data_IF_728271511410
#
_entry.id   IF_728271511410
#
_cell.length_a   1.000
_cell.length_b   1.000
_cell.length_c   1.000
_cell.angle_alpha   90.00
_cell.angle_beta   90.00
_cell.angle_gamma   90.00
#
_symmetry.space_group_name_H-M   'P 1'
#
loop_
_entity.id
_entity.type
_entity.pdbx_description
1 polymer ?
#
# COMPACT_ATOMS: atom_id res chain seq x y z
N UNK A 1 6.11 20.56 -0.06
CA UNK A 1 6.95 19.58 0.19
C UNK A 1 6.24 18.73 -0.12
N UNK A 2 6.63 17.63 -0.48
CA UNK A 2 6.32 15.85 -0.32
C UNK A 2 6.92 15.28 0.26
N UNK A 3 6.60 13.94 0.78
CA UNK A 3 7.77 13.40 2.24
C UNK A 3 9.00 12.43 1.59
N UNK A 4 9.21 12.98 -0.03
CA UNK A 4 10.57 12.34 -0.33
C UNK A 4 11.08 13.76 -0.86
N UNK A 5 10.89 15.26 0.01
CA UNK A 5 11.71 15.89 -0.20
C UNK A 5 11.28 17.16 -1.43
N UNK A 6 11.69 18.13 -2.09
CA UNK A 6 11.03 19.28 -3.01
C UNK A 6 11.29 18.42 -4.05
N UNK A 7 10.25 18.61 -5.17
CA UNK A 7 9.77 17.92 -6.67
C UNK A 7 11.16 18.51 -7.32
N UNK A 8 11.30 17.38 -8.66
CA UNK A 8 12.59 17.82 -9.50
C UNK A 8 11.92 19.16 -10.11
N UNK A 9 12.62 20.16 -10.75
CA UNK A 9 11.78 21.06 -11.28
C UNK A 9 11.44 20.76 -13.14
N UNK A 10 11.90 20.35 -13.52
CA UNK A 10 11.40 19.63 -14.64
C UNK A 10 10.38 18.97 -14.63
N UNK A 11 10.15 18.04 -13.45
CA UNK A 11 8.78 17.18 -13.32
C UNK A 11 8.00 18.72 -12.97
N UNK A 12 7.98 19.51 -11.94
CA UNK A 12 7.10 20.92 -11.78
C UNK A 12 6.43 21.20 -12.75
N UNK A 13 7.26 21.61 -13.52
CA UNK A 13 7.06 22.11 -14.89
C UNK A 13 5.62 21.60 -15.35
N UNK A 14 5.74 20.61 -16.26
CA UNK A 14 5.29 19.67 -17.30
C UNK A 14 4.17 19.02 -16.61
N UNK A 15 3.87 19.10 -15.28
CA UNK A 15 2.67 18.61 -14.72
C UNK A 15 1.58 19.33 -14.30
N UNK A 16 0.56 19.28 -15.42
CA UNK A 16 -0.74 19.91 -15.67
C UNK A 16 -1.60 19.91 -14.71
N UNK A 17 -1.79 18.80 -13.83
CA UNK A 17 -2.44 19.22 -12.71
C UNK A 17 -1.77 19.35 -11.90
N UNK A 18 -0.92 19.83 -11.45
CA UNK A 18 0.25 20.60 -10.14
C UNK A 18 -1.02 21.46 -9.34
N UNK A 19 -1.79 22.74 -10.09
CA UNK A 19 -2.59 23.42 -9.46
C UNK A 19 -3.66 22.32 -8.81
N UNK A 20 -3.96 21.48 -8.85
CA UNK A 20 -4.93 20.80 -8.48
C UNK A 20 -4.74 20.36 -6.65
N UNK A 21 -3.48 20.11 -6.83
CA UNK A 21 -2.89 19.81 -5.25
C UNK A 21 -2.61 20.60 -4.91
N UNK A 22 -1.61 21.37 -5.79
CA UNK A 22 -0.95 22.06 -4.72
C UNK A 22 -1.27 23.93 -4.84
N UNK A 23 -0.44 24.37 -3.96
CA UNK A 23 -0.65 25.81 -4.28
C UNK A 23 0.21 26.57 -5.08
N UNK A 24 0.05 27.96 -5.25
CA UNK A 24 1.91 28.54 -6.26
C UNK A 24 3.16 28.38 -5.65
N UNK A 25 3.08 28.45 -4.52
CA UNK A 25 4.70 28.58 -3.63
C UNK A 25 4.85 26.56 -3.61
N UNK A 26 3.97 26.18 -4.00
CA UNK A 26 4.26 24.55 -4.11
C UNK A 26 4.24 23.39 -2.58
N UNK A 27 3.09 24.92 -1.90
CA UNK A 27 2.37 23.83 -0.82
C UNK A 27 1.47 22.96 -0.85
N UNK A 28 0.84 22.02 0.06
CA UNK A 28 -0.27 21.50 -0.11
C UNK A 28 -1.49 22.19 0.12
N UNK A 29 -2.53 22.13 -1.21
CA UNK A 29 -3.76 22.89 -0.68
C UNK A 29 -4.40 22.27 0.92
N UNK A 30 -4.83 23.12 1.59
CA UNK A 30 -5.33 22.58 2.69
C UNK A 30 -6.05 21.12 3.00
N UNK A 31 -7.80 21.04 1.63
CA UNK A 31 -8.22 20.02 1.77
C UNK A 31 -7.31 19.09 0.83
N UNK A 32 -6.45 18.91 0.46
CA UNK A 32 -5.35 17.88 -0.02
C UNK A 32 -4.21 17.63 0.49
N UNK A 33 -4.06 18.33 1.82
CA UNK A 33 -2.84 18.22 2.65
C UNK A 33 -2.80 16.10 2.72
N UNK A 34 -1.66 15.87 2.84
CA UNK A 34 -1.68 14.48 3.24
C UNK A 34 -1.57 14.60 4.96
N UNK A 35 -1.94 13.04 5.48
CA UNK A 35 -1.94 12.87 7.04
C UNK A 35 -0.61 13.26 7.71
N UNK A 36 0.65 12.60 6.80
CA UNK A 36 1.76 12.81 7.03
C UNK A 36 2.42 13.58 6.06
N UNK A 37 3.23 14.24 6.87
CA UNK A 37 4.42 15.57 6.19
C UNK A 37 5.33 14.89 5.87
N UNK A 38 6.13 13.65 6.34
CA UNK A 38 7.11 12.97 6.14
C UNK A 38 7.08 11.31 5.81
N UNK A 39 8.09 10.86 5.05
CA UNK A 39 8.26 9.41 5.24
C UNK A 39 8.66 8.83 6.16
N UNK A 40 9.41 9.69 7.25
CA UNK A 40 9.66 8.99 8.39
C UNK A 40 8.55 8.96 9.80
N UNK A 41 7.46 10.11 9.32
CA UNK A 41 6.16 10.06 10.13
C UNK A 41 5.31 9.32 9.77
N UNK A 42 5.15 9.11 8.36
CA UNK A 42 4.34 7.74 7.89
C UNK A 42 5.09 6.38 8.30
N UNK A 43 6.50 6.38 8.32
CA UNK A 43 6.72 4.80 8.59
C UNK A 43 6.76 4.46 10.12
N UNK A 44 7.05 5.26 10.79
CA UNK A 44 6.24 5.19 12.47
C UNK A 44 5.02 4.91 12.32
N UNK A 45 4.27 5.41 12.09
CA UNK A 45 2.70 4.91 12.05
C UNK A 45 2.58 3.31 11.17
N UNK A 46 3.20 3.20 10.06
CA UNK A 46 2.94 2.18 10.10
C UNK A 46 3.59 0.80 10.95
N UNK A 47 4.23 1.13 11.22
CA UNK A 47 5.16 0.07 12.65
C UNK A 47 4.62 0.11 14.04
N UNK A 48 3.24 0.95 14.22
CA UNK A 48 2.22 0.48 15.14
C UNK A 48 3.16 1.56 16.27
N UNK A 49 3.87 2.48 16.07
CA UNK A 49 4.51 3.30 16.89
C UNK A 49 3.68 5.04 17.25
N UNK A 50 3.42 5.83 17.98
CA UNK A 50 3.13 7.23 18.02
C UNK A 50 4.78 8.03 17.41
N UNK A 51 5.76 7.05 18.09
CA UNK A 51 7.00 7.64 18.29
C UNK A 51 8.08 6.55 17.67
N UNK A 52 9.22 6.53 17.08
CA UNK A 52 9.93 5.65 17.09
C UNK A 52 10.38 4.90 18.56
N UNK A 53 10.40 5.49 19.56
CA UNK A 53 10.81 4.60 20.93
C UNK A 53 9.68 4.24 21.25
N UNK A 54 8.10 4.14 20.38
CA UNK A 54 7.44 3.23 21.02
C UNK A 54 7.01 2.05 19.99
N UNK A 55 8.04 2.46 18.58
CA UNK A 55 7.69 1.39 17.70
C UNK A 55 8.44 0.57 17.54
N UNK A 56 7.81 -0.81 17.25
CA UNK A 56 8.32 -2.20 17.23
C UNK A 56 9.74 -2.40 16.59
N UNK A 57 9.77 -1.42 15.36
CA UNK A 57 11.34 -1.28 14.94
C UNK A 57 11.95 -0.46 15.66
N UNK A 58 13.70 -1.00 15.42
CA UNK A 58 14.55 -0.13 16.33
C UNK A 58 14.94 0.93 15.21
N UNK A 59 15.45 1.76 15.75
CA UNK A 59 15.86 3.35 15.15
C UNK A 59 16.94 3.07 13.99
N UNK A 60 17.56 2.30 14.06
CA UNK A 60 19.10 1.93 13.08
C UNK A 60 18.16 1.05 11.92
N UNK A 61 17.04 0.02 12.41
CA UNK A 61 16.19 -0.88 11.10
C UNK A 61 15.20 0.38 10.18
N UNK A 62 14.54 1.66 11.57
CA UNK A 62 13.93 2.73 10.46
C UNK A 62 14.93 3.75 9.52
N UNK A 63 15.75 4.02 9.98
CA UNK A 63 16.54 4.39 8.83
C UNK A 63 17.64 4.11 7.98
N UNK A 64 18.00 2.86 8.14
CA UNK A 64 18.08 1.77 6.83
C UNK A 64 17.02 1.50 6.02
N UNK A 65 15.29 1.25 6.43
CA UNK A 65 14.30 1.33 5.90
C UNK A 65 14.14 2.96 5.20
N UNK A 66 14.03 3.38 5.54
CA UNK A 66 13.66 5.28 5.10
C UNK A 66 14.69 5.17 4.16
N UNK A 67 16.28 4.99 4.10
CA UNK A 67 17.03 5.39 2.98
C UNK A 67 16.80 4.06 1.67
N UNK A 68 16.72 3.14 2.39
CA UNK A 68 15.53 1.89 1.27
C UNK A 68 14.98 2.83 0.35
N UNK A 69 13.82 2.95 1.00
CA UNK A 69 12.76 3.57 0.45
C UNK A 69 12.84 5.09 -0.23
N UNK A 70 14.00 5.73 0.09
CA UNK A 70 14.24 6.91 -0.58
C UNK A 70 14.63 7.00 -1.79
N UNK A 71 15.99 5.71 -2.18
CA UNK A 71 16.14 5.17 -3.04
C UNK A 71 15.53 4.43 -4.15
N UNK A 72 14.15 3.84 -3.90
CA UNK A 72 13.41 3.24 -4.08
C UNK A 72 12.42 4.65 -5.07
N UNK A 73 11.85 5.05 -4.46
CA UNK A 73 11.13 6.40 -4.59
C UNK A 73 11.45 7.62 -4.98
N UNK A 74 12.98 7.62 -5.18
CA UNK A 74 13.38 8.51 -6.27
C UNK A 74 12.83 9.17 -7.59
N UNK A 75 12.26 10.12 -7.83
CA UNK A 75 11.56 10.99 -8.78
C UNK A 75 11.89 10.59 -9.66
N UNK A 76 13.32 10.86 -10.36
CA UNK A 76 13.95 10.06 -11.31
C UNK A 76 14.05 8.72 -11.47
N UNK A 77 13.65 8.29 -12.44
CA UNK A 77 13.36 6.62 -12.68
C UNK A 77 14.96 6.15 -12.74
N UNK A 78 15.89 6.96 -13.43
CA UNK A 78 17.25 7.05 -13.92
C UNK A 78 18.02 6.60 -12.84
N UNK A 79 17.67 7.66 -11.51
CA UNK A 79 18.56 7.78 -10.34
C UNK A 79 17.67 6.78 -8.87
N UNK A 80 16.83 5.70 -9.64
CA UNK A 80 16.29 4.76 -8.46
C UNK A 80 17.14 3.70 -8.56
N UNK A 81 17.49 2.94 -7.38
CA UNK A 81 18.23 1.70 -7.30
C UNK A 81 17.43 0.88 -8.33
N UNK A 82 18.53 0.15 -8.24
CA UNK A 82 17.92 -1.17 -9.21
C UNK A 82 17.63 -2.36 -8.72
N UNK A 83 17.24 -3.39 -9.17
CA UNK A 83 16.71 -4.33 -8.28
C UNK A 83 17.96 -5.21 -7.55
N UNK A 84 19.44 -5.25 -8.64
CA UNK A 84 20.36 -6.08 -7.96
C UNK A 84 20.64 -5.28 -6.81
N UNK A 85 21.18 -3.73 -6.43
CA UNK A 85 21.30 -2.84 -5.48
C UNK A 85 20.49 -2.54 -4.35
N UNK A 86 19.01 -3.03 -4.96
CA UNK A 86 17.78 -3.43 -3.62
C UNK A 86 18.00 -4.46 -2.99
N UNK A 87 18.11 -5.12 -3.58
CA UNK A 87 18.22 -6.84 -2.71
C UNK A 87 19.89 -6.83 -2.08
N UNK A 88 21.29 -6.10 -2.39
CA UNK A 88 22.41 -6.34 -2.12
C UNK A 88 21.94 -5.30 -0.46
N UNK A 89 20.96 -4.16 -0.96
CA UNK A 89 21.05 -3.07 0.51
C UNK A 89 21.29 -3.96 1.54
N UNK A 90 21.71 -2.90 2.80
CA UNK A 90 22.02 -3.49 4.07
C UNK A 90 20.51 -3.62 4.84
N UNK A 91 19.51 -2.62 4.78
CA UNK A 91 18.35 -3.27 5.10
C UNK A 91 17.24 -4.55 4.29
N UNK A 92 17.53 -4.57 3.18
CA UNK A 92 16.99 -5.98 2.55
C UNK A 92 18.06 -7.45 3.06
N UNK A 93 19.27 -7.56 3.02
CA UNK A 93 20.42 -8.24 3.82
C UNK A 93 20.03 -8.68 5.40
N UNK A 94 19.87 -7.80 6.01
CA UNK A 94 19.65 -8.17 7.48
C UNK A 94 18.14 -8.26 7.64
N UNK A 95 17.76 -8.02 7.11
CA UNK A 95 15.99 -7.79 7.88
C UNK A 95 15.14 -8.45 6.90
N UNK A 96 15.01 -8.25 5.51
CA UNK A 96 13.89 -8.97 4.17
C UNK A 96 14.65 -10.49 4.42
N UNK A 97 15.97 -10.43 3.52
CA UNK A 97 16.76 -11.68 3.42
C UNK A 97 16.21 -12.63 4.80
N UNK A 98 17.24 -11.92 5.64
CA UNK A 98 17.22 -12.79 6.83
C UNK A 98 16.42 -13.51 7.18
N UNK A 99 15.27 -12.81 7.35
CA UNK A 99 14.03 -13.24 7.69
C UNK A 99 13.16 -14.31 6.56
N UNK A 100 13.64 -14.35 5.29
CA UNK A 100 13.06 -14.97 3.86
C UNK A 100 13.87 -16.23 4.47
N UNK A 101 15.25 -16.59 4.80
CA UNK A 101 16.35 -17.38 4.76
C UNK A 101 16.18 -17.99 5.82
N UNK A 102 15.94 -17.44 7.17
CA UNK A 102 15.56 -18.27 8.53
C UNK A 102 13.97 -19.36 8.59
N UNK A 103 13.39 -18.10 7.70
CA UNK A 103 12.12 -18.69 7.12
C UNK A 103 12.11 -20.13 6.64
N UNK A 104 11.77 -21.19 6.84
CA UNK A 104 11.41 -22.86 6.19
C UNK A 104 10.61 -21.92 4.37
N UNK A 105 12.13 -22.07 3.54
CA UNK A 105 11.95 -21.37 2.18
C UNK A 105 10.20 -22.58 1.60
N UNK A 106 10.33 -23.67 1.96
CA UNK A 106 9.11 -24.28 1.40
C UNK A 106 7.79 -22.94 1.84
N UNK A 107 7.83 -22.76 3.56
CA UNK A 107 6.57 -22.07 4.20
C UNK A 107 6.58 -20.63 3.41
N UNK A 108 7.50 -20.20 2.96
CA UNK A 108 7.35 -18.60 2.41
C UNK A 108 7.05 -19.25 0.92
N UNK A 109 7.94 -20.13 0.43
CA UNK A 109 6.75 -20.01 -1.42
C UNK A 109 5.57 -20.52 -0.97
N UNK A 110 4.83 -21.17 -0.09
CA UNK A 110 3.33 -21.61 0.28
C UNK A 110 2.71 -20.65 1.23
N UNK A 111 3.50 -19.46 1.32
CA UNK A 111 2.44 -18.12 2.08
C UNK A 111 2.51 -16.88 0.81
N UNK A 112 3.49 -16.41 -0.26
CA UNK A 112 3.77 -16.45 -1.24
C UNK A 112 2.65 -16.55 -1.74
N UNK A 113 2.58 -17.99 -2.26
CA UNK A 113 1.26 -18.69 -3.26
C UNK A 113 0.37 -18.28 -2.82
N UNK A 114 -0.27 -18.42 -1.28
CA UNK A 114 -1.52 -17.96 -1.10
C UNK A 114 -1.64 -16.94 -1.16
N UNK A 115 -0.99 -15.70 -0.86
CA UNK A 115 -1.19 -14.85 -0.75
C UNK A 115 -1.66 -14.00 -2.00
N UNK A 116 -0.71 -14.67 -3.11
CA UNK A 116 -0.94 -14.01 -4.79
C UNK A 116 -2.84 -14.76 -5.34
N UNK A 117 -3.16 -15.73 -4.11
CA UNK A 117 -4.04 -16.54 -4.58
C UNK A 117 -5.26 -15.66 -3.96
N UNK A 118 -5.08 -14.76 -3.27
CA UNK A 118 -6.05 -14.12 -2.41
C UNK A 118 -5.78 -12.72 -2.92
N UNK A 119 -4.73 -11.98 -3.77
CA UNK A 119 -4.79 -10.95 -3.94
C UNK A 119 -5.58 -10.51 -5.25
N UNK A 120 -4.95 -12.09 -6.33
CA UNK A 120 -4.93 -12.07 -7.60
C UNK A 120 -6.06 -11.60 -8.25
N UNK A 121 -7.60 -11.98 -7.51
CA UNK A 121 -8.91 -11.87 -7.84
C UNK A 121 -9.34 -10.25 -7.79
N UNK A 122 -8.63 -9.71 -6.44
CA UNK A 122 -9.24 -8.21 -5.59
C UNK A 122 -8.52 -7.61 -6.56
N UNK A 123 -7.29 -7.64 -7.17
CA UNK A 123 -6.53 -6.58 -7.93
C UNK A 123 -6.79 -6.45 -9.61
N UNK A 124 -7.85 -7.72 -9.79
CA UNK A 124 -8.56 -7.38 -10.74
C UNK A 124 -9.97 -6.88 -10.72
N UNK A 125 -10.60 -6.97 -9.82
CA UNK A 125 -12.06 -6.62 -9.29
C UNK A 125 -11.39 -5.04 -9.33
N UNK A 126 -10.35 -4.55 -8.93
CA UNK A 126 -9.92 -3.44 -8.33
C UNK A 126 -9.64 -2.47 -9.66
N UNK A 127 -8.97 -3.30 -10.95
CA UNK A 127 -8.73 -2.68 -11.92
C UNK A 127 -10.05 -2.44 -12.72
N UNK A 128 -10.72 -3.47 -12.79
CA UNK A 128 -12.12 -3.23 -13.54
C UNK A 128 -12.82 -1.90 -12.84
N UNK A 129 -12.76 -1.71 -11.57
CA UNK A 129 -13.40 -0.49 -11.12
C UNK A 129 -12.87 0.47 -12.06
N UNK A 130 -11.52 0.56 -11.66
CA UNK A 130 -10.17 2.03 -12.07
C UNK A 130 -10.52 2.09 -13.96
N UNK A 131 -10.47 1.06 -14.36
CA UNK A 131 -10.93 1.27 -16.13
C UNK A 131 -12.54 1.78 -16.07
N UNK A 132 -13.37 1.07 -15.25
CA UNK A 132 -14.92 1.88 -15.49
C UNK A 132 -14.96 3.35 -15.28
N UNK A 133 -14.25 3.40 -14.08
CA UNK A 133 -14.15 5.38 -13.21
C UNK A 133 -13.13 5.95 -14.36
N UNK A 134 -12.09 5.44 -14.99
CA UNK A 134 -11.51 6.09 -16.11
C UNK A 134 -12.54 6.17 -17.07
N UNK A 135 -13.17 5.57 -17.12
CA UNK A 135 -14.02 5.63 -18.67
C UNK A 135 -14.92 6.94 -18.54
N UNK A 136 -15.85 6.76 -17.34
CA UNK A 136 -16.73 7.51 -17.37
C UNK A 136 -16.18 9.00 -16.94
N UNK A 137 -15.01 9.41 -16.00
CA UNK A 137 -14.46 10.54 -15.64
C UNK A 137 -13.96 10.92 -17.56
N UNK A 138 -13.06 10.32 -18.60
CA UNK A 138 -13.01 10.22 -19.86
C UNK A 138 -14.34 10.97 -20.59
N UNK A 139 -15.83 10.24 -20.65
CA UNK A 139 -16.47 10.64 -21.31
C UNK A 139 -17.00 12.15 -20.36
N UNK A 140 -17.14 12.18 -19.44
CA UNK A 140 -17.72 13.62 -18.85
C UNK A 140 -16.87 14.43 -19.15
N UNK A 141 -15.85 14.57 -19.71
CA UNK A 141 -14.96 15.57 -20.25
C UNK A 141 -15.13 15.40 -21.77
N UNK A 142 -15.59 14.45 -22.55
CA UNK A 142 -16.26 14.74 -23.78
C UNK A 142 -17.34 15.27 -24.19
N UNK A 143 -17.52 16.27 -24.68
CA UNK A 143 -18.80 17.14 -25.28
C UNK A 143 -19.63 16.23 -26.45
N UNK A 144 -18.83 15.45 -26.77
CA UNK A 144 -19.55 14.81 -28.31
C UNK A 144 -20.12 13.40 -27.38
N UNK A 145 -19.87 12.99 -26.27
CA UNK A 145 -20.00 11.93 -25.53
C UNK A 145 -21.66 12.11 -25.16
N UNK A 146 -22.62 11.23 -25.75
CA UNK A 146 -24.18 11.62 -25.46
C UNK A 146 -24.36 11.69 -23.99
N UNK A 147 -25.61 12.02 -23.22
CA UNK A 147 -25.65 12.61 -21.40
C UNK A 147 -26.36 10.87 -21.28
N UNK A 148 -26.85 9.82 -21.85
CA UNK A 148 -27.46 8.70 -21.73
C UNK A 148 -26.08 7.90 -21.58
N UNK A 149 -24.81 7.39 -22.32
CA UNK A 149 -23.60 7.44 -22.12
C UNK A 149 -22.96 7.23 -20.87
N UNK A 150 -22.76 8.86 -20.84
CA UNK A 150 -22.18 9.45 -19.47
C UNK A 150 -22.45 8.79 -18.30
N UNK A 151 -24.38 9.25 -18.38
CA UNK A 151 -24.77 7.97 -17.16
C UNK A 151 -25.01 6.71 -17.13
N UNK A 152 -24.74 5.79 -17.86
CA UNK A 152 -24.59 4.34 -17.91
C UNK A 152 -23.26 4.21 -17.53
N UNK A 153 -22.22 4.86 -18.09
CA UNK A 153 -20.88 4.62 -17.94
C UNK A 153 -20.36 4.48 -16.12
N UNK A 154 -21.08 5.91 -15.72
CA UNK A 154 -20.98 6.35 -14.14
C UNK A 154 -21.78 4.90 -13.34
N UNK A 155 -22.81 4.69 -13.90
CA UNK A 155 -23.77 3.79 -13.24
C UNK A 155 -23.15 2.61 -13.09
N UNK A 156 -22.12 2.04 -13.77
CA UNK A 156 -21.33 1.04 -14.43
C UNK A 156 -20.51 1.35 -13.14
N UNK A 157 -19.60 1.90 -12.89
CA UNK A 157 -18.37 2.61 -11.90
C UNK A 157 -18.82 2.17 -10.80
N UNK A 158 -20.23 2.87 -10.53
CA UNK A 158 -20.81 2.47 -8.81
C UNK A 158 -21.26 1.49 -8.82
N UNK A 159 -21.92 0.71 -10.03
CA UNK A 159 -22.51 -0.40 -9.23
C UNK A 159 -21.02 -1.39 -9.34
N UNK A 160 -20.00 -1.19 -9.76
CA UNK A 160 -18.59 -2.14 -9.67
C UNK A 160 -18.11 -1.87 -8.51
N UNK A 161 -17.92 -0.78 -8.14
CA UNK A 161 -18.13 -0.30 -6.12
C UNK A 161 -18.76 -0.75 -5.25
N UNK A 162 -20.05 -1.13 -5.33
CA UNK A 162 -21.06 -1.40 -4.58
C UNK A 162 -20.63 -2.60 -4.18
N UNK A 163 -20.66 -3.57 -5.52
CA UNK A 163 -19.88 -5.28 -5.58
C UNK A 163 -19.01 -5.64 -4.65
N UNK A 164 -17.87 -4.36 -4.94
CA UNK A 164 -16.36 -4.38 -3.66
C UNK A 164 -16.58 -4.22 -2.77
N UNK A 165 -17.71 -3.54 -2.42
CA UNK A 165 -17.96 -2.82 -0.97
C UNK A 165 -18.37 -4.05 -0.43
N UNK A 166 -19.11 -4.27 -1.01
CA UNK A 166 -20.24 -5.69 0.08
C UNK A 166 -19.86 -7.08 0.09
N UNK A 167 -19.00 -7.05 -1.02
CA UNK A 167 -18.12 -8.66 -0.47
C UNK A 167 -17.03 -8.37 0.40
N UNK A 168 -15.83 -7.06 0.51
CA UNK A 168 -15.34 -6.90 1.56
C UNK A 168 -16.16 -6.57 2.85
N UNK A 169 -16.95 -5.90 2.75
CA UNK A 169 -17.82 -6.11 4.04
C UNK A 169 -18.23 -8.12 4.36
N UNK A 170 -19.09 -8.15 4.13
CA UNK A 170 -19.03 -10.46 3.88
C UNK A 170 -17.75 -10.45 4.14
N UNK A 171 -16.57 -10.22 3.65
CA UNK A 171 -15.41 -10.72 4.28
C UNK A 171 -15.13 -10.42 5.49
N UNK A 172 -15.21 -9.16 6.16
CA UNK A 172 -14.85 -8.61 7.21
C UNK A 172 -15.39 -9.27 8.05
N UNK A 173 -17.14 -9.36 8.27
CA UNK A 173 -18.05 -10.26 9.35
C UNK A 173 -17.22 -11.62 9.36
N UNK A 174 -17.35 -12.21 8.20
CA UNK A 174 -16.77 -13.35 8.28
C UNK A 174 -15.62 -13.73 8.79
N UNK A 175 -14.57 -12.79 9.17
CA UNK A 175 -13.20 -12.86 9.83
C UNK A 175 -13.32 -12.68 10.98
N UNK A 176 -14.24 -11.93 11.41
CA UNK A 176 -14.78 -10.92 13.19
C UNK A 176 -15.33 -12.49 13.58
N UNK A 177 -16.33 -12.93 12.73
CA UNK A 177 -16.71 -14.24 12.98
C UNK A 177 -15.98 -15.30 13.47
N UNK A 178 -15.02 -15.74 12.72
CA UNK A 178 -13.97 -16.53 12.86
C UNK A 178 -12.82 -16.15 13.97
N UNK A 179 -12.65 -15.09 14.29
CA UNK A 179 -11.47 -14.39 15.34
C UNK A 179 -12.80 -14.63 16.78
N UNK A 180 -13.83 -14.60 16.84
CA UNK A 180 -14.78 -15.30 17.81
C UNK A 180 -14.53 -16.32 18.00
N UNK A 181 -14.86 -17.23 17.36
CA UNK A 181 -14.91 -18.63 17.30
C UNK A 181 -13.08 -18.81 17.87
N UNK A 182 -12.40 -18.67 17.36
CA UNK A 182 -11.25 -18.91 17.55
C UNK A 182 -10.66 -18.56 19.17
N UNK A 183 -11.39 -17.14 19.96
CA UNK A 183 -11.56 -16.59 21.18
C UNK A 183 -11.91 -17.92 21.80
N UNK A 184 -12.96 -18.65 21.30
CA UNK A 184 -14.15 -19.13 22.37
C UNK A 184 -12.90 -20.50 22.99
N UNK A 185 -12.66 -21.39 21.39
CA UNK A 185 -12.19 -22.52 21.36
C UNK A 185 -10.32 -22.76 22.47
N UNK A 186 -9.95 -21.74 22.47
CA UNK A 186 -8.54 -21.39 23.21
C UNK A 186 -8.54 -20.85 24.62
N UNK A 187 -9.62 -21.49 25.28
CA UNK A 187 -9.83 -21.75 26.91
C UNK A 187 -9.31 -23.00 27.30
N UNK A 188 -7.67 -23.12 27.63
CA UNK A 188 -7.87 -24.23 28.68
C UNK A 188 -6.79 -23.60 29.88
N UNK A 189 -7.22 -22.98 30.68
CA UNK A 189 -7.24 -23.07 31.94
C UNK A 189 -7.88 -22.22 33.07
N UNK A 190 -8.35 -22.43 33.76
CA UNK A 190 -8.53 -21.78 35.16
C UNK A 190 -8.10 -21.69 36.00
N UNK A 191 -7.64 -19.85 35.98
CA UNK A 191 -7.16 -19.42 37.06
C UNK A 191 -8.15 -18.70 38.34
N UNK A 192 -7.71 -18.79 39.60
CA UNK A 192 -8.84 -18.31 40.35
C UNK A 192 -9.11 -16.41 40.21
N UNK A 193 -9.82 -16.27 40.36
CA UNK A 193 -9.77 -14.51 40.06
C UNK A 193 -8.77 -13.83 41.42
N UNK A 194 -8.01 -12.77 40.69
CA UNK A 194 -7.90 -11.47 41.27
C UNK A 194 -8.08 -11.24 42.28
N UNK A 195 -8.02 -10.68 43.41
CA UNK A 195 -8.89 -9.67 44.31
C UNK A 195 -9.20 -8.51 43.61
N UNK A 196 -10.52 -8.02 43.60
CA UNK A 196 -11.12 -6.53 43.37
C UNK A 196 -10.69 -5.27 43.78
N UNK A 197 -9.42 -4.69 43.13
CA UNK A 197 -8.83 -3.19 43.04
C UNK A 197 -10.00 -2.38 41.80
N UNK A 198 -10.88 -1.79 42.72
CA UNK A 198 -11.20 -0.84 41.26
C UNK A 198 -10.50 0.54 40.79
N UNK A 199 -10.27 0.30 39.64
CA UNK A 199 -10.36 1.76 38.96
C UNK A 199 -10.96 1.57 37.15
N UNK A 200 -11.93 2.85 37.85
CA UNK A 200 -13.08 3.14 36.71
C UNK A 200 -12.26 4.26 35.98
N UNK A 201 -11.92 3.62 34.59
CA UNK A 201 -11.32 4.46 33.45
C UNK A 201 -12.77 4.19 32.17
N UNK A 202 -13.22 5.39 32.09
CA UNK A 202 -13.99 5.19 30.67
C UNK A 202 -13.13 4.64 29.18
N UNK A 203 -14.13 3.95 28.61
CA UNK A 203 -13.32 3.66 27.39
C UNK A 203 -13.34 4.80 26.24
N UNK A 204 -11.98 5.40 26.35
CA UNK A 204 -12.06 6.15 25.02
C UNK A 204 -12.30 5.71 23.37
N UNK A 205 -12.95 6.65 22.23
CA UNK A 205 -12.79 5.88 21.40
C UNK A 205 -11.88 5.03 20.72
N UNK A 206 -12.97 3.83 20.54
CA UNK A 206 -11.99 3.02 19.50
C UNK A 206 -11.60 3.34 17.94
N UNK A 207 -10.03 3.58 18.23
CA UNK A 207 -9.92 2.83 17.48
C UNK A 207 -9.47 2.11 16.36
N UNK A 208 -9.93 1.86 15.50
CA UNK A 208 -9.85 0.80 14.31
C UNK A 208 -8.73 0.33 14.13
N UNK A 209 -8.70 -1.10 14.68
CA UNK A 209 -7.31 -1.97 14.48
C UNK A 209 -7.33 -2.39 12.94
N UNK A 210 -6.87 -1.75 12.24
CA UNK A 210 -6.28 -2.38 11.11
C UNK A 210 -5.25 -3.23 11.20
N UNK A 211 -5.43 -4.64 11.52
CA UNK A 211 -4.76 -5.90 12.01
C UNK A 211 -3.64 -6.16 10.43
N UNK A 212 -2.62 -5.17 10.21
CA UNK A 212 -1.65 -6.18 8.84
C UNK A 212 -0.96 -7.18 9.87
N UNK A 213 -0.93 -8.26 7.71
CA UNK A 213 -0.54 -9.51 8.47
C UNK A 213 0.81 -9.39 9.48
N UNK A 214 1.72 -10.67 9.67
CA UNK A 214 2.55 -10.78 10.37
C UNK A 214 3.83 -10.04 10.15
N UNK A 215 4.21 -9.09 11.03
CA UNK A 215 5.86 -8.38 10.55
C UNK A 215 6.84 -9.04 9.44
N UNK A 216 6.97 -10.15 9.00
CA UNK A 216 7.46 -10.96 8.25
C UNK A 216 6.60 -11.02 6.37
N UNK A 217 5.23 -10.78 6.94
CA UNK A 217 4.35 -10.91 5.28
C UNK A 217 4.23 -9.73 5.54
N UNK A 218 4.80 -8.15 5.92
CA UNK A 218 3.99 -7.15 5.35
C UNK A 218 5.26 -6.43 4.85
N UNK A 219 6.59 -7.10 4.71
CA UNK A 219 7.77 -7.12 4.57
C UNK A 219 8.07 -7.34 2.86
N UNK A 220 7.91 -8.44 2.94
CA UNK A 220 7.82 -9.38 1.93
C UNK A 220 6.94 -9.22 0.85
N UNK A 221 5.93 -9.05 1.36
CA UNK A 221 4.88 -8.03 0.02
C UNK A 221 4.81 -6.68 -0.26
N UNK A 222 5.42 -5.97 0.14
CA UNK A 222 5.98 -4.13 -0.32
C UNK A 222 7.31 -4.69 -1.31
N UNK A 223 8.54 -5.29 -0.49
CA UNK A 223 9.49 -5.93 -2.02
C UNK A 223 8.62 -6.54 -3.11
N UNK A 224 8.08 -7.58 -3.23
CA UNK A 224 7.11 -8.15 -4.42
C UNK A 224 6.71 -7.73 -5.15
N UNK A 225 5.51 -6.90 -4.45
CA UNK A 225 5.02 -5.97 -5.31
C UNK A 225 5.40 -4.47 -6.15
N UNK A 226 6.87 -3.96 -5.56
CA UNK A 226 7.83 -3.36 -6.23
C UNK A 226 8.79 -4.31 -7.01
N UNK A 227 8.51 -5.09 -7.03
CA UNK A 227 9.94 -6.00 -8.02
C UNK A 227 9.03 -6.45 -8.99
N UNK A 228 7.73 -6.58 -8.77
CA UNK A 228 6.39 -6.74 -10.49
C UNK A 228 6.62 -5.68 -11.19
N UNK A 229 6.06 -4.35 -10.22
CA UNK A 229 5.92 -3.21 -11.21
C UNK A 229 7.15 -3.09 -12.16
N UNK A 230 8.65 -3.05 -11.48
CA UNK A 230 9.97 -3.14 -12.40
C UNK A 230 9.83 -4.42 -13.99
N UNK A 231 9.40 -5.25 -13.45
CA UNK A 231 9.18 -6.32 -14.35
C UNK A 231 8.15 -5.97 -15.70
N UNK A 232 7.51 -5.11 -15.12
CA UNK A 232 6.41 -4.64 -16.35
C UNK A 232 6.76 -3.77 -17.02
N UNK A 233 7.86 -2.75 -16.90
CA UNK A 233 8.62 -1.27 -17.37
C UNK A 233 9.65 -2.33 -18.08
N UNK A 234 10.38 -3.25 -17.99
CA UNK A 234 11.51 -4.02 -18.76
C UNK A 234 10.49 -4.74 -20.06
N UNK A 235 9.36 -5.07 -19.69
CA UNK A 235 8.89 -6.17 -21.13
C UNK A 235 7.98 -4.92 -22.09
N UNK A 236 7.47 -3.86 -21.24
CA UNK A 236 7.08 -2.87 -22.16
C UNK A 236 8.33 -1.93 -22.83
N UNK A 237 9.69 -2.15 -22.38
CA UNK A 237 10.67 -1.67 -23.21
C UNK A 237 11.15 -2.60 -24.54
N UNK A 238 11.10 -3.42 -24.26
CA UNK A 238 11.48 -4.74 -25.32
C UNK A 238 10.42 -4.92 -26.04
N UNK A 239 9.56 -4.44 -26.38
CA UNK A 239 7.88 -4.44 -27.45
C UNK A 239 8.19 -3.27 -28.17
N UNK A 240 8.93 -2.23 -27.42
CA UNK A 240 9.06 -0.96 -27.91
C UNK A 240 10.35 -0.59 -28.81
N UNK A 241 11.55 -1.72 -28.91
CA UNK A 241 12.52 -1.29 -29.51
C UNK A 241 12.14 -2.87 -30.75
N UNK A 242 11.42 -3.27 -30.95
CA UNK A 242 11.08 -4.03 -31.98
C UNK A 242 10.50 -3.68 -33.24
N UNK A 243 10.19 -2.45 -33.12
CA UNK A 243 9.69 -1.86 -33.99
C UNK A 243 9.85 0.20 -34.63
N UNK A 244 11.26 -0.72 -35.05
CA UNK A 244 11.75 0.06 -35.75
C UNK A 244 11.73 -0.11 -37.29
N UNK A 245 11.02 0.46 -38.03
CA UNK A 245 11.01 0.15 -39.42
C UNK A 245 12.53 0.64 -40.18
N UNK A 246 13.32 -0.47 -40.70
CA UNK A 246 14.80 0.12 -41.25
C UNK A 246 14.20 0.41 -42.30
N UNK A 247 15.34 2.00 -42.60
CA UNK A 247 15.12 2.95 -43.96
C UNK A 247 16.06 2.63 -44.42
#
# INVERSE_FOLDING_TARGET
MGGLGPFPARWWEKWDAKDKYFSEDGSWKEEKKPDFNSLAEHLVFLARGQTWKTSEMCKDEFTALEDFLKKMLVYESTNRITVNEAVASEWAQKRAIADITEADPQCLLSLIRKTCNQLGPRLKEYNKLKEAQNAADAAEEDDLVDKDEKLRLKQHADHLYEQIYIKDEEKREAREAQDMTDTVIASPWELPPPPLVGSSAPPGPAYRSWTPPDREAWRISMLAEWMKGKAHHVENKVEAVEHEPAV
#
